data_IF_641131121290
#
_entry.id   IF_641131121290
#
_cell.length_a   1.000
_cell.length_b   1.000
_cell.length_c   1.000
_cell.angle_alpha   90.00
_cell.angle_beta   90.00
_cell.angle_gamma   90.00
#
_symmetry.space_group_name_H-M   'P 1'
#
loop_
_entity.id
_entity.type
_entity.pdbx_description
1 polymer ?
#
# COMPACT_ATOMS: atom_id res chain seq x y z
N UNK A 1 -15.03 -9.51 -14.37
CA UNK A 1 -15.68 -8.44 -13.15
C UNK A 1 -15.03 -9.06 -11.85
N UNK A 2 -13.51 -8.27 -11.31
CA UNK A 2 -13.01 -9.00 -10.74
C UNK A 2 -13.48 -8.85 -8.80
N UNK A 3 -13.55 -10.06 -8.51
CA UNK A 3 -14.86 -10.67 -7.13
C UNK A 3 -14.36 -9.21 -6.02
N UNK A 4 -13.01 -8.81 -5.85
CA UNK A 4 -13.04 -7.70 -4.71
C UNK A 4 -13.65 -6.40 -5.27
N UNK A 5 -14.54 -6.24 -6.69
CA UNK A 5 -14.83 -5.33 -6.53
C UNK A 5 -16.61 -5.34 -6.05
N UNK A 6 -16.99 -6.33 -6.11
CA UNK A 6 -18.47 -6.91 -5.93
C UNK A 6 -18.36 -6.77 -4.52
N UNK A 7 -17.38 -7.37 -3.69
CA UNK A 7 -17.88 -7.60 -2.02
C UNK A 7 -17.40 -5.71 -1.83
N UNK A 8 -16.35 -5.18 -2.49
CA UNK A 8 -16.54 -3.66 -1.98
C UNK A 8 -18.04 -2.95 -2.53
N UNK A 9 -18.64 -3.14 -3.53
CA UNK A 9 -20.07 -2.93 -3.16
C UNK A 9 -21.08 -3.54 -2.61
N UNK A 10 -20.65 -4.85 -2.02
CA UNK A 10 -21.74 -5.41 -1.25
C UNK A 10 -21.95 -4.92 0.44
N UNK A 11 -20.99 -3.79 0.50
CA UNK A 11 -21.10 -3.02 1.82
C UNK A 11 -22.01 -1.75 1.62
N UNK A 12 -23.34 -0.97 1.38
CA UNK A 12 -23.61 -0.31 0.90
C UNK A 12 -23.48 1.17 1.19
N UNK A 13 -22.56 0.95 2.42
CA UNK A 13 -22.21 2.46 2.96
C UNK A 13 -20.83 2.59 2.02
N UNK A 14 -20.17 1.95 2.32
CA UNK A 14 -18.79 1.93 1.50
C UNK A 14 -18.43 2.28 0.15
N UNK A 15 -19.42 1.34 -0.81
CA UNK A 15 -19.40 1.20 -2.02
C UNK A 15 -19.99 2.23 -2.68
N UNK A 16 -20.71 3.01 -1.47
CA UNK A 16 -21.64 4.61 -2.29
C UNK A 16 -20.77 5.79 -1.91
N UNK A 17 -20.05 5.87 -0.92
CA UNK A 17 -18.64 6.37 -0.79
C UNK A 17 -17.70 6.51 -1.40
N UNK A 18 -16.83 5.26 -2.05
CA UNK A 18 -16.09 5.40 -3.07
C UNK A 18 -17.10 5.47 -4.56
N UNK A 19 -18.00 5.44 -4.59
CA UNK A 19 -18.62 5.48 -6.17
C UNK A 19 -18.95 7.35 -6.14
N UNK A 20 -19.09 8.10 -5.23
CA UNK A 20 -18.99 9.36 -5.09
C UNK A 20 -17.79 9.79 -5.27
N UNK A 21 -17.02 9.56 -4.57
CA UNK A 21 -15.47 10.33 -4.28
C UNK A 21 -14.82 9.61 -5.60
N UNK A 22 -15.17 9.19 -6.60
CA UNK A 22 -14.36 8.80 -7.97
C UNK A 22 -15.59 9.86 -9.45
N UNK A 23 -16.39 9.45 -9.11
CA UNK A 23 -17.90 10.44 -10.30
C UNK A 23 -18.02 11.42 -9.81
N UNK A 24 -17.64 11.94 -8.56
CA UNK A 24 -18.46 13.54 -8.18
C UNK A 24 -17.84 14.46 -7.59
N UNK A 25 -18.46 15.61 -7.54
CA UNK A 25 -17.79 16.99 -7.80
C UNK A 25 -16.33 16.89 -7.19
N UNK A 26 -15.76 18.23 -7.55
CA UNK A 26 -14.31 17.78 -7.35
C UNK A 26 -14.19 17.93 -5.46
N UNK A 27 -15.03 18.73 -4.60
CA UNK A 27 -15.13 18.25 -3.39
C UNK A 27 -15.83 17.20 -2.42
N UNK A 28 -15.81 15.96 -3.47
CA UNK A 28 -16.38 15.11 -3.33
C UNK A 28 -15.28 14.00 -2.32
N UNK A 29 -14.21 14.09 -2.77
CA UNK A 29 -13.14 13.59 -1.98
C UNK A 29 -13.00 13.87 -0.72
N UNK A 30 -13.01 15.07 -0.43
CA UNK A 30 -13.04 15.47 1.09
C UNK A 30 -13.92 15.22 1.64
N UNK A 31 -15.46 14.77 1.48
CA UNK A 31 -16.03 14.19 2.24
C UNK A 31 -16.15 12.66 2.46
N UNK A 32 -15.60 11.80 1.49
CA UNK A 32 -14.98 10.80 1.51
C UNK A 32 -14.37 10.67 2.45
N UNK A 33 -13.08 11.50 2.82
CA UNK A 33 -11.93 11.10 3.74
C UNK A 33 -12.70 11.30 5.35
N UNK A 34 -13.23 12.38 5.25
CA UNK A 34 -14.46 12.94 6.55
C UNK A 34 -14.93 11.50 7.09
N UNK A 35 -16.18 11.02 6.07
CA UNK A 35 -16.82 10.12 6.42
C UNK A 35 -16.08 9.16 6.53
N UNK A 36 -15.03 8.59 5.68
CA UNK A 36 -14.02 7.22 6.21
C UNK A 36 -13.35 7.73 7.95
N UNK A 37 -13.15 8.60 7.94
CA UNK A 37 -12.41 8.99 9.21
C UNK A 37 -13.60 8.79 10.49
N UNK A 38 -14.81 9.21 10.15
CA UNK A 38 -16.16 9.62 10.88
C UNK A 38 -16.61 7.95 11.22
N UNK A 39 -16.49 7.28 10.74
CA UNK A 39 -16.60 5.81 10.22
C UNK A 39 -15.63 4.83 11.06
N UNK A 40 -14.25 4.96 11.20
CA UNK A 40 -12.98 4.94 11.60
C UNK A 40 -13.32 4.63 13.06
N UNK A 41 -13.34 6.21 13.65
CA UNK A 41 -13.99 7.07 15.15
C UNK A 41 -15.05 6.06 15.29
N UNK A 42 -16.16 6.22 14.88
CA UNK A 42 -17.26 4.90 15.34
C UNK A 42 -17.23 3.43 16.08
N UNK A 43 -16.40 2.95 14.91
CA UNK A 43 -15.57 1.82 15.12
C UNK A 43 -14.84 1.69 16.82
N UNK A 44 -13.98 2.68 16.90
CA UNK A 44 -13.28 2.65 17.92
C UNK A 44 -14.44 3.08 19.08
N UNK A 45 -15.17 3.61 18.92
CA UNK A 45 -16.32 4.07 20.07
C UNK A 45 -17.22 2.78 20.31
N UNK A 46 -17.36 1.42 19.41
CA UNK A 46 -18.46 0.63 19.33
C UNK A 46 -17.57 -0.67 19.93
N UNK A 47 -16.47 -0.52 19.40
CA UNK A 47 -15.48 -1.60 19.45
C UNK A 47 -14.05 -1.79 20.56
N UNK A 48 -13.84 -0.39 20.73
CA UNK A 48 -12.60 -0.19 22.05
C UNK A 48 -11.37 -0.29 21.09
N UNK A 49 -10.62 -0.53 21.90
CA UNK A 49 -9.20 -0.69 22.05
C UNK A 49 -8.98 -2.00 21.38
N UNK A 50 -9.60 -2.90 21.15
CA UNK A 50 -9.31 -4.30 20.18
C UNK A 50 -9.19 -3.73 18.90
N UNK A 51 -10.14 -2.75 18.28
CA UNK A 51 -10.67 -2.19 16.66
C UNK A 51 -8.86 -1.91 16.69
N UNK A 52 -8.48 -0.73 17.57
CA UNK A 52 -7.32 -0.08 17.47
C UNK A 52 -6.15 -1.51 17.23
N UNK A 53 -5.99 -2.11 18.16
CA UNK A 53 -5.20 -3.39 18.04
C UNK A 53 -4.96 -3.92 16.56
N UNK A 54 -6.22 -4.84 16.67
CA UNK A 54 -6.42 -4.83 14.72
C UNK A 54 -5.74 -4.50 13.92
N UNK A 55 -6.26 -3.06 13.29
CA UNK A 55 -5.66 -2.31 12.71
C UNK A 55 -4.28 -2.40 12.70
N UNK A 56 -3.61 -1.90 14.06
CA UNK A 56 -2.53 -1.63 14.53
C UNK A 56 -1.38 -2.81 13.32
N UNK A 57 -2.10 -3.86 13.94
CA UNK A 57 -1.08 -5.38 13.44
C UNK A 57 -1.20 -5.93 12.09
N UNK A 58 -2.90 -5.48 11.58
CA UNK A 58 -2.71 -5.36 10.54
C UNK A 58 -1.53 -4.67 9.58
N UNK A 59 -1.28 -3.05 9.70
CA UNK A 59 -0.91 -2.54 9.19
C UNK A 59 0.63 -3.02 9.14
N UNK A 60 1.02 -3.07 10.80
CA UNK A 60 2.32 -3.28 11.04
C UNK A 60 2.56 -5.03 9.79
N UNK A 61 2.19 -6.03 9.89
CA UNK A 61 1.89 -7.06 8.82
C UNK A 61 1.81 -6.47 7.23
N UNK A 62 0.91 -5.69 6.67
CA UNK A 62 1.47 -4.93 5.62
C UNK A 62 2.42 -4.35 5.26
N UNK A 63 2.64 -3.53 6.20
CA UNK A 63 4.30 -2.08 5.76
C UNK A 63 5.31 -3.33 5.75
N UNK A 64 5.31 -4.61 6.54
CA UNK A 64 6.55 -5.47 6.54
C UNK A 64 6.36 -6.46 5.68
N UNK A 65 5.16 -7.03 4.72
CA UNK A 65 5.08 -7.39 3.54
C UNK A 65 5.47 -6.40 2.35
N UNK A 66 4.94 -4.97 2.55
CA UNK A 66 5.66 -4.20 1.58
C UNK A 66 7.45 -4.19 1.23
N UNK A 67 7.65 -4.35 2.54
CA UNK A 67 8.99 -3.69 2.79
C UNK A 67 9.91 -4.95 1.78
N UNK A 68 9.42 -6.36 2.54
CA UNK A 68 9.94 -7.25 1.67
C UNK A 68 9.76 -7.31 0.49
N UNK A 69 8.57 -6.93 0.01
CA UNK A 69 8.62 -7.05 -1.89
C UNK A 69 9.40 -6.15 -1.95
N UNK A 70 9.49 -5.17 -1.57
CA UNK A 70 10.08 -3.76 -2.30
C UNK A 70 11.69 -4.46 -2.49
N UNK A 71 11.91 -4.50 -1.07
CA UNK A 71 13.17 -5.20 -1.46
C UNK A 71 13.95 -6.56 -2.17
N UNK A 72 12.78 -7.42 -2.26
CA UNK A 72 13.03 -8.57 -3.42
C UNK A 72 13.06 -7.96 -5.10
N UNK A 73 12.35 -7.08 -5.47
CA UNK A 73 11.91 -6.12 -6.25
C UNK A 73 13.17 -5.50 -6.80
N UNK A 74 13.89 -4.99 -6.23
CA UNK A 74 15.57 -4.66 -5.86
C UNK A 74 16.60 -5.19 -6.02
N UNK A 75 16.45 -6.85 -5.79
CA UNK A 75 17.38 -7.51 -5.55
C UNK A 75 17.58 -7.91 -7.23
N UNK A 76 16.19 -8.26 -7.33
CA UNK A 76 15.90 -9.07 -8.90
C UNK A 76 15.81 -8.14 -9.68
N UNK A 77 16.47 -6.52 -9.76
CA UNK A 77 16.75 -5.65 -10.76
C UNK A 77 18.10 -5.22 -11.21
N UNK A 78 19.48 -6.26 -10.42
CA UNK A 78 20.54 -5.96 -10.60
C UNK A 78 21.07 -7.09 -11.63
N UNK A 79 20.82 -6.17 -12.99
CA UNK A 79 21.91 -7.18 -13.79
C UNK A 79 23.32 -7.38 -13.62
N UNK A 80 24.01 -8.42 -13.90
CA UNK A 80 25.48 -8.73 -13.67
C UNK A 80 26.47 -7.98 -14.46
N UNK A 81 26.75 -6.90 -14.12
CA UNK A 81 27.03 -6.20 -15.02
C UNK A 81 27.86 -5.40 -13.90
N UNK A 82 29.52 -5.37 -14.20
CA UNK A 82 30.52 -4.57 -13.02
C UNK A 82 31.48 -5.18 -12.23
N UNK A 83 31.23 -6.78 -11.81
CA UNK A 83 32.71 -6.92 -11.17
C UNK A 83 33.66 -7.28 -11.77
N UNK A 84 33.67 -7.59 -13.15
CA UNK A 84 34.44 -8.62 -13.85
C UNK A 84 35.68 -7.78 -15.06
N UNK A 85 35.78 -6.50 -14.12
CA UNK A 85 36.87 -5.49 -15.07
C UNK A 85 37.98 -5.43 -13.88
N UNK A 86 38.83 -6.32 -14.02
CA UNK A 86 40.01 -6.08 -13.25
C UNK A 86 40.74 -4.78 -14.01
N UNK A 87 41.36 -4.39 -13.28
CA UNK A 87 42.45 -3.70 -13.47
C UNK A 87 43.23 -4.25 -14.17
N UNK A 88 43.18 -3.83 -15.81
CA UNK A 88 44.25 -4.25 -16.54
C UNK A 88 45.64 -3.82 -16.52
N UNK A 89 46.55 -5.07 -15.53
CA UNK A 89 47.70 -4.85 -15.08
C UNK A 89 48.77 -4.24 -16.56
N UNK A 90 49.18 -2.42 -16.52
CA UNK A 90 49.71 -2.27 -17.53
C UNK A 90 51.69 -2.54 -17.35
N UNK A 91 51.82 -3.88 -17.92
CA UNK A 91 53.18 -4.18 -17.85
C UNK A 91 53.63 -3.59 -18.54
N UNK A 92 54.83 -2.00 -18.67
CA UNK A 92 55.51 -1.71 -19.66
C UNK A 92 56.74 -2.21 -19.70
N UNK A 93 56.87 -2.80 -21.07
CA UNK A 93 58.28 -3.70 -21.24
C UNK A 93 58.97 -2.36 -21.61
N UNK A 94 59.90 -2.28 -21.04
CA UNK A 94 61.07 -1.59 -21.17
C UNK A 94 62.73 -2.53 -22.35
#
# INVERSE_FOLDING_TARGET
>A
MSVLIQSLYAVPVVGWLAKDAIQGHPDAKYYFAFNAAAIFAALIYAFGYPFLITVAVAAAGCALASLVILTSFDAFGRAPTETAKAPRATRKAY
#
